data_IF_742633499211
#
_entry.id   IF_742633499211
#
_cell.length_a   1.000
_cell.length_b   1.000
_cell.length_c   1.000
_cell.angle_alpha   90.00
_cell.angle_beta   90.00
_cell.angle_gamma   90.00
#
_symmetry.space_group_name_H-M   'P 1'
#
loop_
_entity.id
_entity.type
_entity.pdbx_description
1 polymer ?
#
# COMPACT_ATOMS: atom_id res chain seq x y z
N UNK A 1 -10.43 -1.88 -12.11
CA UNK A 1 -10.35 -3.30 -12.16
C UNK A 1 -8.73 -3.42 -12.23
N UNK A 2 -7.57 -2.76 -12.80
CA UNK A 2 -6.57 -3.00 -13.50
C UNK A 2 -5.35 -2.54 -12.17
N UNK A 3 -5.40 -2.39 -10.71
CA UNK A 3 -4.55 -1.54 -9.40
C UNK A 3 -4.04 -2.47 -8.88
N UNK A 4 -4.86 -3.98 -8.61
CA UNK A 4 -4.26 -5.28 -7.69
C UNK A 4 -4.10 -6.16 -8.82
N UNK A 5 -4.13 -6.26 -9.48
CA UNK A 5 -3.47 -7.16 -10.93
C UNK A 5 -2.45 -6.70 -11.47
N UNK A 6 -1.76 -5.32 -11.05
CA UNK A 6 -0.38 -5.42 -11.65
C UNK A 6 0.53 -5.42 -9.73
N UNK A 7 1.72 -6.20 -10.49
CA UNK A 7 2.48 -6.47 -9.68
C UNK A 7 3.47 -5.72 -9.14
N UNK A 8 3.66 -4.35 -9.50
CA UNK A 8 4.37 -3.37 -8.65
C UNK A 8 3.56 -2.84 -7.80
N UNK A 9 2.13 -2.64 -8.15
CA UNK A 9 1.06 -2.00 -7.28
C UNK A 9 1.08 -3.06 -6.21
N UNK A 10 1.26 -4.52 -6.19
CA UNK A 10 1.37 -5.48 -5.18
C UNK A 10 2.45 -5.32 -4.14
N UNK A 11 3.27 -5.26 -4.82
CA UNK A 11 4.52 -5.02 -4.03
C UNK A 11 4.49 -4.21 -3.22
N UNK A 12 4.32 -2.69 -3.94
CA UNK A 12 3.98 -1.52 -2.79
C UNK A 12 3.05 -1.39 -1.64
N UNK A 13 1.87 -1.64 -2.08
CA UNK A 13 1.22 -2.42 -1.33
C UNK A 13 1.31 -3.81 0.17
N UNK A 14 2.06 -4.70 -0.30
CA UNK A 14 2.83 -5.55 0.49
C UNK A 14 3.88 -4.60 1.53
N UNK A 15 4.42 -4.36 1.08
CA UNK A 15 5.48 -3.46 2.01
C UNK A 15 5.43 -2.81 2.88
N UNK A 16 4.57 -2.48 2.77
CA UNK A 16 3.66 -1.18 4.01
C UNK A 16 2.29 -2.66 4.80
N UNK A 17 2.31 -3.21 4.69
CA UNK A 17 1.47 -3.94 5.53
C UNK A 17 1.81 -4.13 6.87
N UNK A 18 2.53 -4.68 7.91
CA UNK A 18 3.51 -5.17 8.78
C UNK A 18 3.61 -3.18 9.49
N UNK A 19 4.59 -2.41 8.74
CA UNK A 19 4.90 -1.28 9.13
C UNK A 19 4.85 -0.31 8.02
N UNK A 20 4.44 0.87 8.17
CA UNK A 20 4.70 1.96 7.45
C UNK A 20 5.89 2.46 7.22
N UNK A 21 5.89 3.11 6.06
CA UNK A 21 7.40 3.50 5.40
C UNK A 21 7.01 4.45 4.79
N UNK A 22 8.07 5.02 4.56
CA UNK A 22 8.53 6.68 3.52
C UNK A 22 8.88 6.22 1.85
N UNK A 23 8.65 7.02 0.78
CA UNK A 23 8.36 6.99 -0.19
C UNK A 23 10.00 5.95 -0.85
N UNK A 24 10.66 6.59 -0.25
CA UNK A 24 12.28 6.50 -0.37
C UNK A 24 12.47 5.07 0.26
N UNK A 25 11.78 4.42 1.44
CA UNK A 25 12.31 2.97 2.06
C UNK A 25 11.59 2.02 0.93
N UNK A 26 10.46 2.60 0.61
CA UNK A 26 9.87 1.51 -0.49
C UNK A 26 10.55 1.10 -1.83
N UNK A 27 10.78 2.62 -2.23
CA UNK A 27 11.94 2.18 -3.48
C UNK A 27 13.19 2.05 -3.49
N UNK A 28 14.07 1.54 -2.36
CA UNK A 28 14.88 0.97 -1.91
C UNK A 28 14.75 -0.51 -1.61
N UNK A 29 13.72 -0.81 -0.89
CA UNK A 29 13.53 -2.41 -0.50
C UNK A 29 13.30 -2.96 -1.71
N UNK A 30 12.08 -2.35 -2.95
CA UNK A 30 11.65 -3.29 -3.59
C UNK A 30 12.45 -2.71 -5.28
N UNK A 31 13.60 -2.15 -5.05
CA UNK A 31 14.69 -1.82 -6.38
C UNK A 31 13.83 -1.32 -7.22
N UNK A 32 12.67 -0.37 -6.87
CA UNK A 32 11.86 0.28 -8.31
C UNK A 32 11.82 1.94 -7.87
N UNK A 33 11.96 2.78 -9.05
CA UNK A 33 12.34 4.04 -8.53
C UNK A 33 11.52 4.59 -7.99
N UNK A 34 11.73 6.18 -7.43
CA UNK A 34 11.06 6.94 -6.12
C UNK A 34 9.73 7.20 -7.32
N UNK A 35 9.95 7.85 -8.67
CA UNK A 35 8.76 7.90 -9.14
C UNK A 35 7.72 7.09 -9.60
N UNK A 36 7.95 6.14 -9.49
CA UNK A 36 7.25 4.59 -9.81
C UNK A 36 6.68 4.64 -8.47
N UNK A 37 7.26 4.72 -7.53
CA UNK A 37 6.77 4.50 -5.88
C UNK A 37 5.69 5.89 -5.79
N UNK A 38 5.76 6.57 -5.78
CA UNK A 38 4.89 8.11 -6.15
C UNK A 38 3.60 7.27 -7.01
N UNK A 39 3.86 7.20 -8.21
CA UNK A 39 2.73 6.87 -8.97
C UNK A 39 1.60 5.39 -8.01
N UNK A 40 2.53 5.28 -7.28
CA UNK A 40 1.61 3.96 -7.58
C UNK A 40 0.94 4.37 -6.11
N UNK A 41 1.52 4.69 -4.92
CA UNK A 41 0.81 5.36 -4.04
C UNK A 41 -0.50 6.36 -3.97
N UNK A 42 0.05 7.13 -4.68
CA UNK A 42 -1.10 7.93 -5.07
C UNK A 42 -2.51 7.14 -5.42
N UNK A 43 -2.30 6.24 -6.97
CA UNK A 43 -3.24 4.85 -7.20
C UNK A 43 -3.79 4.85 -6.09
N UNK A 44 -2.86 3.78 -5.10
CA UNK A 44 -3.56 3.32 -4.17
C UNK A 44 -4.11 3.94 -3.06
N UNK A 45 -3.95 5.54 -2.58
CA UNK A 45 -4.80 6.29 -1.91
C UNK A 45 -6.05 7.06 -2.81
N UNK A 46 -5.86 7.03 -3.85
CA UNK A 46 -7.27 6.64 -4.75
C UNK A 46 -8.45 5.80 -4.78
N UNK A 47 -7.88 4.84 -4.41
CA UNK A 47 -8.75 3.54 -4.15
C UNK A 47 -9.03 3.22 -2.76
N UNK A 48 -8.54 4.12 -2.21
CA UNK A 48 -8.24 3.81 -0.38
C UNK A 48 -7.85 2.92 0.30
N UNK A 49 -7.06 2.40 -0.78
CA UNK A 49 -6.27 0.71 -0.17
C UNK A 49 -5.29 1.29 1.03
N UNK A 50 -4.76 2.63 0.78
CA UNK A 50 -3.41 2.89 1.56
C UNK A 50 -3.64 4.37 2.42
N UNK A 51 -3.26 4.63 3.37
CA UNK A 51 -3.47 5.88 4.17
C UNK A 51 -1.85 6.53 4.76
N UNK A 52 -2.09 7.70 5.02
CA UNK A 52 -0.71 8.29 5.53
C UNK A 52 -1.05 7.64 7.34
N UNK A 53 -0.16 6.58 7.77
CA UNK A 53 -0.51 6.52 9.06
C UNK A 53 0.26 7.48 10.23
N UNK A 54 1.54 8.76 10.34
CA UNK A 54 2.13 9.27 10.61
C UNK A 54 2.44 10.66 9.44
N UNK A 55 2.72 11.60 10.24
CA UNK A 55 3.96 12.28 9.87
C UNK A 55 5.08 12.36 10.60
N UNK A 56 6.55 12.88 10.08
CA UNK A 56 7.76 13.06 10.84
C UNK A 56 8.14 14.02 10.24
N UNK A 57 8.72 15.28 11.22
CA UNK A 57 9.65 15.93 10.36
C UNK A 57 11.31 15.79 10.52
N UNK A 58 12.00 15.85 9.43
CA UNK A 58 13.71 15.80 8.81
C UNK A 58 14.18 16.78 8.56
N UNK A 59 14.46 17.40 8.64
CA UNK A 59 15.63 18.72 8.36
C UNK A 59 14.35 19.45 7.71
N UNK A 60 13.43 20.10 8.80
CA UNK A 60 12.42 21.13 8.82
C UNK A 60 11.24 20.14 7.14
N UNK A 61 11.14 19.25 6.55
CA UNK A 61 10.50 18.86 5.78
C UNK A 61 9.70 17.70 6.38
N UNK A 62 8.47 17.91 6.04
CA UNK A 62 7.14 17.05 6.24
C UNK A 62 7.03 15.37 5.34
N UNK A 63 8.02 14.51 6.44
CA UNK A 63 7.64 13.02 5.28
C UNK A 63 6.47 12.42 5.72
N UNK A 64 6.24 12.01 4.42
CA UNK A 64 4.75 10.90 5.19
C UNK A 64 5.45 9.37 5.11
N UNK A 65 4.60 8.66 6.30
CA UNK A 65 4.44 7.88 6.61
C UNK A 65 3.10 6.73 5.78
N UNK A 66 3.35 6.02 4.59
CA UNK A 66 2.40 5.29 4.15
C UNK A 66 2.08 3.76 4.98
N UNK A 67 0.99 3.68 4.81
CA UNK A 67 0.37 1.77 5.34
C UNK A 67 -0.91 1.80 4.81
N UNK A 68 -0.95 -0.10 4.25
CA UNK A 68 -1.53 -0.44 3.97
C UNK A 68 -2.83 -0.56 5.08
N UNK A 69 -4.46 0.12 4.34
CA UNK A 69 -5.54 -0.84 4.88
C UNK A 69 -6.20 -1.79 4.70
N UNK A 70 -5.60 -2.73 4.18
CA UNK A 70 -5.32 -3.86 3.73
C UNK A 70 -4.70 -4.85 4.70
N UNK A 71 -4.70 -5.86 5.30
CA UNK A 71 -4.00 -6.72 6.35
C UNK A 71 -4.12 -8.47 5.84
N UNK A 72 -5.36 -8.73 4.84
CA UNK A 72 -5.36 -9.80 4.32
C UNK A 72 -6.16 -9.76 3.06
N UNK A 73 -5.96 -10.42 1.76
CA UNK A 73 -6.77 -10.73 0.65
C UNK A 73 -6.91 -12.25 0.50
N UNK A 74 -7.67 -12.50 -0.07
CA UNK A 74 -8.44 -13.74 -0.33
C UNK A 74 -8.75 -13.92 -1.57
N UNK A 75 -8.53 -14.58 -2.63
CA UNK A 75 -9.19 -14.68 -4.09
C UNK A 75 -9.52 -16.39 -4.02
N UNK A 76 -10.92 -16.08 -4.74
CA UNK A 76 -11.79 -17.15 -4.79
C UNK A 76 -12.50 -17.86 -5.78
N UNK A 77 -11.72 -18.77 -6.44
CA UNK A 77 -12.17 -19.67 -7.84
C UNK A 77 -13.64 -19.71 -8.11
N UNK A 78 -14.87 -19.67 -8.63
CA UNK A 78 -15.79 -20.12 -8.67
C UNK A 78 -16.51 -20.53 -9.70
N UNK A 79 -17.19 -21.85 -10.42
CA UNK A 79 -17.01 -22.26 -11.72
C UNK A 79 -17.86 -20.89 -12.87
N UNK A 80 -18.01 -19.70 -12.21
CA UNK A 80 -18.70 -18.70 -13.16
C UNK A 80 -18.39 -16.81 -12.44
N UNK A 81 -17.66 -17.18 -11.14
CA UNK A 81 -17.37 -15.91 -11.15
C UNK A 81 -15.86 -16.21 -10.67
N UNK A 82 -14.97 -15.16 -9.95
CA UNK A 82 -13.83 -14.74 -8.87
C UNK A 82 -14.06 -13.76 -7.90
N UNK A 83 -14.37 -14.12 -7.04
CA UNK A 83 -14.42 -13.31 -5.84
C UNK A 83 -13.01 -12.92 -4.88
N UNK A 84 -12.86 -11.57 -4.74
CA UNK A 84 -11.58 -10.73 -4.51
C UNK A 84 -12.04 -10.61 -3.21
N UNK A 85 -11.48 -11.00 -1.98
CA UNK A 85 -12.40 -10.82 -0.80
C UNK A 85 -10.81 -10.05 0.01
N UNK A 86 -11.07 -8.59 0.02
CA UNK A 86 -10.10 -7.95 1.18
C UNK A 86 -10.83 -7.54 2.86
N UNK A 87 -9.55 -8.27 3.40
CA UNK A 87 -9.73 -7.91 5.29
C UNK A 87 -9.06 -6.33 5.72
N UNK A 88 -9.66 -6.25 6.54
CA UNK A 88 -9.14 -4.71 6.99
C UNK A 88 -7.70 -4.91 7.30
N UNK A 89 -6.90 -4.10 7.57
CA UNK A 89 -5.31 -4.44 8.54
C UNK A 89 -5.93 -4.06 10.03
N UNK A 90 -5.88 -4.73 10.83
CA UNK A 90 -6.04 -4.67 12.31
C UNK A 90 -4.89 -3.98 12.79
N UNK A 91 -3.91 -3.78 12.40
CA UNK A 91 -2.79 -2.89 13.08
C UNK A 91 -2.59 -1.61 12.37
N UNK A 92 -3.56 -1.17 11.68
CA UNK A 92 -3.80 0.12 10.96
C UNK A 92 -5.21 0.84 11.87
N UNK A 93 -5.75 0.02 12.37
CA UNK A 93 -6.82 0.55 13.60
C UNK A 93 -5.94 0.72 14.53
N UNK A 94 -5.57 1.60 15.91
CA UNK A 94 -5.73 1.76 16.40
C UNK A 94 -5.90 3.67 16.44
N UNK A 95 -7.22 3.81 16.23
CA UNK A 95 -8.21 5.10 16.31
C UNK A 95 -9.46 4.89 17.63
#
# INVERSE_FOLDING_TARGET
>A
MDSLVNPCHRAVLFSIVNESKIANQISNDLNISLSAVYKTLGKLEDLTLVFVEKFEFVDGKKIKFYKSRIGNAEIALHSDDTILKLYPNKTATNV
#
